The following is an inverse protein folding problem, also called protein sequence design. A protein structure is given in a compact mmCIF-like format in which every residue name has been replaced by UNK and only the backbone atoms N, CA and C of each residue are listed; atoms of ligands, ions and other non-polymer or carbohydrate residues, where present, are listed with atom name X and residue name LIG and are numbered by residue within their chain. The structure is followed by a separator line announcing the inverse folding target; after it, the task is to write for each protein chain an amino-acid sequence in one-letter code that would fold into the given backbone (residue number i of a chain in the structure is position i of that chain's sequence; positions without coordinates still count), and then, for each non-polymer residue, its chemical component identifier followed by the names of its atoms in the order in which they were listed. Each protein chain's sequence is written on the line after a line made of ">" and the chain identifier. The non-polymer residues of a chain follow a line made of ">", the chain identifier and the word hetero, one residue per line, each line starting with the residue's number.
data_IF_548563181369
#
_entry.id   IF_548563181369
#
_cell.length_a   1.000
_cell.length_b   1.000
_cell.length_c   1.000
_cell.angle_alpha   90.00
_cell.angle_beta   90.00
_cell.angle_gamma   90.00
#
_symmetry.space_group_name_H-M   'P 1'
#
loop_
_entity.id
_entity.type
_entity.pdbx_description
1 polymer ?
#
# COMPACT_ATOMS: atom_id res chain seq x y z
N UNK A 1 13.44 -4.76 29.22
CA UNK A 1 12.21 -5.05 28.44
C UNK A 1 11.99 -3.75 28.60
N UNK A 2 11.34 -2.53 27.73
CA UNK A 2 11.12 -1.56 27.56
C UNK A 2 9.30 -1.12 27.62
N UNK A 3 9.08 -0.29 28.79
CA UNK A 3 7.26 0.56 28.28
C UNK A 3 7.44 1.12 27.31
N UNK A 4 6.56 0.64 26.67
CA UNK A 4 6.53 1.38 25.29
C UNK A 4 5.46 2.59 25.33
N UNK A 5 5.02 3.66 24.61
CA UNK A 5 4.11 4.79 24.71
C UNK A 5 3.10 5.00 25.24
N UNK A 6 2.28 3.86 25.42
CA UNK A 6 1.44 3.43 25.35
C UNK A 6 0.76 2.68 27.47
N UNK A 7 2.00 2.70 27.94
CA UNK A 7 2.12 2.28 29.34
C UNK A 7 2.24 0.70 29.58
N UNK A 8 1.92 -0.09 28.17
CA UNK A 8 2.10 -1.46 27.93
C UNK A 8 3.51 -2.05 27.34
N UNK A 9 3.87 -3.48 27.34
CA UNK A 9 5.25 -3.70 27.02
C UNK A 9 5.22 -3.55 25.54
N UNK A 10 6.65 -2.64 25.14
CA UNK A 10 6.99 -2.38 23.43
C UNK A 10 6.99 -3.20 22.54
N UNK A 11 5.93 -3.16 21.38
CA UNK A 11 5.62 -3.76 20.46
C UNK A 11 6.95 -3.04 18.97
N UNK A 12 7.57 -3.98 18.37
CA UNK A 12 8.53 -3.27 17.33
C UNK A 12 9.17 -4.24 16.29
N UNK A 13 9.54 -4.09 15.09
CA UNK A 13 9.84 -5.20 13.89
C UNK A 13 11.27 -4.86 13.35
N UNK A 14 12.00 -6.04 13.00
CA UNK A 14 13.15 -5.52 12.89
C UNK A 14 13.15 -5.92 10.95
N UNK A 15 13.55 -4.88 9.93
CA UNK A 15 13.24 -5.57 9.03
C UNK A 15 14.52 -5.87 8.26
N UNK A 16 14.33 -6.74 7.11
CA UNK A 16 15.23 -7.74 7.14
C UNK A 16 16.35 -6.69 5.91
N UNK A 17 15.95 -6.11 4.70
CA UNK A 17 16.61 -5.00 4.21
C UNK A 17 16.53 -3.83 4.54
N UNK A 18 15.66 -3.02 4.09
CA UNK A 18 15.34 -1.46 4.59
C UNK A 18 14.10 -1.52 5.22
N UNK A 19 14.59 -0.43 6.00
CA UNK A 19 13.64 0.33 7.49
C UNK A 19 12.52 1.12 6.34
N UNK A 20 11.18 0.33 5.94
CA UNK A 20 10.14 0.87 5.46
C UNK A 20 8.80 0.74 5.97
N UNK A 21 8.14 1.61 6.55
CA UNK A 21 6.99 1.04 7.63
C UNK A 21 6.04 0.70 6.61
N UNK A 22 5.80 1.03 5.59
CA UNK A 22 4.51 0.17 4.76
C UNK A 22 4.77 -1.09 4.22
N UNK A 23 6.35 -2.01 4.69
CA UNK A 23 6.02 -3.04 4.41
C UNK A 23 5.94 -4.23 5.55
N UNK A 24 5.28 -3.62 6.37
CA UNK A 24 4.27 -4.44 7.56
C UNK A 24 3.01 -4.38 7.03
N UNK A 25 2.44 -5.55 6.46
CA UNK A 25 1.69 -6.49 6.06
C UNK A 25 -0.26 -5.64 7.49
N UNK A 26 -1.02 -5.63 6.57
CA UNK A 26 -1.81 -5.52 7.44
C UNK A 26 -2.46 -6.26 8.71
N UNK A 27 -1.86 -8.10 8.22
CA UNK A 27 -1.81 -8.78 9.52
C UNK A 27 -1.17 -7.95 11.27
N UNK A 28 0.06 -8.07 10.70
CA UNK A 28 1.06 -7.39 11.54
C UNK A 28 0.77 -6.05 11.92
N UNK A 29 0.63 -5.35 11.37
CA UNK A 29 -0.15 -4.06 11.91
C UNK A 29 -0.77 -3.80 12.56
N UNK A 30 -2.08 -4.45 13.11
CA UNK A 30 -3.18 -4.13 14.01
C UNK A 30 -2.24 -4.67 15.30
N UNK A 31 -1.41 -6.07 15.02
CA UNK A 31 -0.89 -6.31 16.38
C UNK A 31 0.38 -5.30 16.69
N UNK A 32 1.20 -4.51 15.71
CA UNK A 32 1.90 -3.91 15.82
C UNK A 32 1.51 -2.35 16.79
N UNK A 33 0.66 -1.83 16.23
CA UNK A 33 0.34 -0.72 16.69
C UNK A 33 -0.76 -1.17 17.91
N UNK A 34 -1.04 -2.25 18.66
CA UNK A 34 -2.33 -2.58 19.62
C UNK A 34 -3.59 -2.71 19.44
N UNK A 35 -3.80 -2.42 18.02
CA UNK A 35 -5.60 -2.40 17.81
C UNK A 35 -6.09 -4.13 18.12
N UNK A 36 -4.62 -5.17 18.03
CA UNK A 36 -5.27 -6.49 18.62
C UNK A 36 -4.08 -7.22 19.76
N UNK A 37 -5.00 -7.67 20.42
CA UNK A 37 -3.88 -8.08 21.35
C UNK A 37 -3.02 -9.64 20.89
N UNK A 38 -3.58 -10.33 19.83
CA UNK A 38 -3.23 -11.58 19.36
C UNK A 38 -2.47 -11.23 18.38
N UNK A 39 -1.05 -11.77 17.86
CA UNK A 39 -0.22 -11.61 17.10
C UNK A 39 -0.93 -12.49 15.49
N UNK A 40 -0.70 -12.38 14.67
CA UNK A 40 -0.91 -13.03 13.67
C UNK A 40 -0.40 -14.64 13.86
N UNK A 41 -1.32 -15.73 14.04
CA UNK A 41 -0.55 -16.77 14.49
C UNK A 41 0.22 -17.12 13.74
N UNK A 42 1.54 -17.88 13.80
CA UNK A 42 1.94 -18.93 13.19
C UNK A 42 1.39 -20.19 12.42
N UNK A 43 0.56 -20.60 13.41
CA UNK A 43 -0.68 -21.65 13.52
C UNK A 43 -1.93 -21.71 12.49
N UNK A 44 -2.57 -20.68 12.60
CA UNK A 44 -3.08 -20.56 11.37
C UNK A 44 -3.33 -19.93 10.19
N UNK A 45 -3.97 -20.70 9.18
CA UNK A 45 -3.44 -20.93 7.59
C UNK A 45 -4.28 -19.22 6.99
N UNK A 46 -4.14 -18.12 6.94
CA UNK A 46 -4.89 -17.26 6.75
C UNK A 46 -5.30 -17.69 4.95
N UNK A 47 -6.44 -17.65 4.97
CA UNK A 47 -7.15 -17.92 3.45
C UNK A 47 -7.65 -16.73 3.19
N UNK A 48 -7.17 -16.05 2.03
CA UNK A 48 -7.25 -14.65 1.44
C UNK A 48 -8.43 -14.80 0.57
N UNK A 49 -9.68 -13.95 0.84
CA UNK A 49 -10.37 -13.91 -0.07
C UNK A 49 -10.30 -13.25 -1.27
N UNK A 50 -11.27 -14.21 -2.58
CA UNK A 50 -11.04 -14.13 -3.50
C UNK A 50 -10.89 -12.66 -4.20
N UNK A 51 -11.38 -11.59 -3.91
CA UNK A 51 -10.91 -10.07 -3.99
C UNK A 51 -10.02 -9.68 -3.43
N UNK A 52 -9.41 -9.84 -2.71
CA UNK A 52 -8.41 -9.26 -1.87
C UNK A 52 -6.81 -9.78 -2.90
N UNK A 53 -6.53 -8.43 -2.69
CA UNK A 53 -5.01 -7.88 -2.93
C UNK A 53 -4.00 -8.90 -2.64
N UNK A 54 -3.04 -9.22 -3.04
CA UNK A 54 -1.64 -9.31 -2.32
C UNK A 54 -1.12 -7.91 -1.61
N UNK A 55 -0.87 -7.97 -0.46
CA UNK A 55 0.19 -7.05 0.31
C UNK A 55 1.20 -5.69 -0.58
N UNK A 56 1.16 -4.58 -0.80
CA UNK A 56 1.93 -3.86 -1.94
C UNK A 56 2.78 -2.92 -0.81
N UNK A 57 3.83 -2.52 -0.49
CA UNK A 57 4.39 -1.11 0.24
C UNK A 57 4.11 -0.11 -0.69
N UNK A 58 4.32 1.08 -0.01
CA UNK A 58 4.33 2.14 -0.70
C UNK A 58 5.32 2.67 -1.25
N UNK A 59 5.38 2.51 -2.98
CA UNK A 59 5.74 2.93 -4.19
C UNK A 59 5.88 4.57 -4.47
N UNK A 60 5.49 5.24 -3.59
CA UNK A 60 5.68 6.58 -3.48
C UNK A 60 7.06 7.00 -3.93
N UNK A 61 7.81 8.15 -4.57
CA UNK A 61 8.76 8.05 -5.49
C UNK A 61 9.77 7.10 -5.89
N UNK A 62 8.94 6.09 -6.51
CA UNK A 62 9.49 5.23 -7.25
C UNK A 62 9.01 4.83 -8.37
N UNK A 63 9.84 4.49 -9.33
CA UNK A 63 9.45 4.00 -10.62
C UNK A 63 7.81 3.38 -11.14
N UNK A 64 7.34 2.54 -10.03
CA UNK A 64 6.11 2.07 -9.60
C UNK A 64 4.98 2.98 -8.92
N UNK A 65 5.40 4.30 -9.00
CA UNK A 65 4.07 4.87 -8.28
C UNK A 65 3.55 4.80 -9.21
N UNK A 66 1.91 5.14 -8.33
CA UNK A 66 0.78 4.83 -8.89
C UNK A 66 0.47 6.38 -9.42
N UNK A 67 0.39 6.65 -11.13
CA UNK A 67 -0.54 8.02 -11.24
C UNK A 67 -1.32 7.66 -12.29
N UNK A 68 -2.08 9.09 -11.61
CA UNK A 68 -3.77 8.76 -11.80
C UNK A 68 -3.69 9.39 -13.48
N UNK A 69 -5.14 8.76 -14.28
CA UNK A 69 -5.15 9.21 -15.66
C UNK A 69 -5.20 10.98 -15.78
N UNK A 70 -4.59 11.27 -16.98
CA UNK A 70 -3.93 12.76 -16.97
C UNK A 70 -2.98 13.40 -15.88
N UNK A 71 -2.36 12.68 -15.01
CA UNK A 71 -1.12 12.71 -14.24
C UNK A 71 0.02 12.84 -15.75
N UNK A 72 0.64 14.18 -15.54
CA UNK A 72 1.79 14.38 -17.00
C UNK A 72 2.72 13.26 -16.87
N UNK A 73 3.02 12.96 -15.71
CA UNK A 73 3.93 12.00 -15.03
C UNK A 73 2.81 10.45 -15.34
N UNK A 74 2.18 10.16 -16.18
CA UNK A 74 1.51 8.77 -16.35
C UNK A 74 1.68 8.46 -17.81
N UNK A 75 2.21 7.48 -18.17
CA UNK A 75 2.41 6.54 -19.21
C UNK A 75 1.28 7.18 -20.61
N UNK A 76 1.84 8.18 -21.09
CA UNK A 76 0.99 8.56 -22.92
C UNK A 76 -0.08 8.17 -23.38
N UNK A 77 -1.39 8.26 -22.40
CA UNK A 77 -2.74 8.42 -22.81
C UNK A 77 -3.33 9.46 -22.08
N UNK A 78 -3.26 10.36 -22.87
CA UNK A 78 -3.89 11.88 -22.40
C UNK A 78 -5.22 11.44 -23.02
N UNK A 79 -6.24 11.71 -21.83
CA UNK A 79 -7.43 11.62 -21.42
C UNK A 79 -8.11 12.13 -22.63
N UNK A 80 -9.01 11.38 -23.03
CA UNK A 80 -10.25 11.37 -24.60
C UNK A 80 -10.76 12.90 -24.31
N UNK A 81 -10.97 13.94 -25.19
CA UNK A 81 -11.70 15.03 -24.83
C UNK A 81 -13.05 14.98 -24.38
N UNK A 82 -13.52 15.28 -23.52
CA UNK A 82 -14.69 14.89 -23.11
C UNK A 82 -15.85 15.25 -24.02
N UNK A 83 -15.40 16.97 -25.02
CA UNK A 83 -16.67 17.50 -25.89
C UNK A 83 -16.76 16.63 -26.74
N UNK A 84 -18.06 17.07 -27.25
CA UNK A 84 -18.31 16.49 -28.26
C UNK A 84 -17.78 17.23 -30.02
N UNK A 85 -17.09 17.86 -29.49
CA UNK A 85 -15.69 18.15 -30.87
C UNK A 85 -15.10 17.20 -31.82
N UNK A 86 -15.11 17.24 -32.70
CA UNK A 86 -14.52 16.35 -33.57
C UNK A 86 -13.89 17.67 -34.45
N UNK A 87 -12.41 17.20 -34.41
CA UNK A 87 -11.65 18.18 -35.11
C UNK A 87 -11.34 17.92 -36.55
N UNK A 88 -11.39 19.09 -37.39
CA UNK A 88 -11.80 19.28 -38.74
C UNK A 88 -10.43 18.70 -39.13
N UNK A 89 -9.89 17.64 -39.85
CA UNK A 89 -9.04 16.87 -40.33
C UNK A 89 -9.16 16.78 -42.37
N UNK A 90 -8.51 18.20 -42.84
CA UNK A 90 -7.98 18.12 -44.31
C UNK A 90 -7.46 16.53 -44.40
N UNK A 91 -8.11 16.29 -45.82
CA UNK A 91 -7.78 15.09 -46.40
C UNK A 91 -7.23 15.90 -47.97
#
# INVERSE_FOLDING_TARGET
>A
KGVGPLGVPRRWVIFKNQAEATLVGPDWHGWLHYTVDTPPAADKEYIPRSWQKPHKPNMTGTPEAYRPAGSTLATGRRPKATGDYSAWQPK
#
